data_IF_577164783110
#
_entry.id   IF_577164783110
#
_cell.length_a   1.000
_cell.length_b   1.000
_cell.length_c   1.000
_cell.angle_alpha   90.00
_cell.angle_beta   90.00
_cell.angle_gamma   90.00
#
_symmetry.space_group_name_H-M   'P 1'
#
loop_
_entity.id
_entity.type
_entity.pdbx_description
1 polymer ?
#
# COMPACT_ATOMS: atom_id res chain seq x y z
N UNK A 1 -8.69 5.51 -12.36
CA UNK A 1 -9.17 5.00 -13.32
C UNK A 1 -10.58 3.89 -12.58
N UNK A 2 -10.41 3.27 -12.19
CA UNK A 2 -11.31 2.26 -11.37
C UNK A 2 -12.45 2.95 -10.54
N UNK A 3 -11.36 4.14 -9.67
CA UNK A 3 -12.54 5.08 -8.71
C UNK A 3 -13.28 5.75 -9.54
N UNK A 4 -12.95 6.56 -10.57
CA UNK A 4 -13.93 7.05 -11.44
C UNK A 4 -15.19 6.78 -12.12
N UNK A 5 -14.70 5.36 -12.63
CA UNK A 5 -15.71 4.78 -13.26
C UNK A 5 -16.92 4.22 -11.74
N UNK A 6 -16.44 3.70 -11.02
CA UNK A 6 -17.18 3.41 -9.76
C UNK A 6 -17.97 4.43 -9.47
N UNK A 7 -17.04 6.00 -9.15
CA UNK A 7 -18.09 6.93 -8.68
C UNK A 7 -18.98 7.25 -10.06
N UNK A 8 -18.91 6.90 -11.45
CA UNK A 8 -19.98 7.38 -12.11
C UNK A 8 -21.04 6.48 -12.70
N UNK A 9 -20.75 5.13 -11.89
CA UNK A 9 -21.94 3.90 -11.94
C UNK A 9 -22.20 3.88 -10.77
N UNK A 10 -21.59 3.47 -9.57
CA UNK A 10 -22.48 3.41 -8.10
C UNK A 10 -23.90 4.03 -8.18
N UNK A 11 -23.90 5.44 -8.05
CA UNK A 11 -25.24 5.88 -7.64
C UNK A 11 -26.62 5.34 -9.08
N UNK A 12 -25.79 4.94 -10.47
CA UNK A 12 -27.20 4.75 -11.29
C UNK A 12 -27.47 3.07 -10.86
N UNK A 13 -26.42 2.23 -10.67
CA UNK A 13 -26.68 0.87 -10.17
C UNK A 13 -27.26 0.94 -8.59
N UNK A 14 -26.69 1.61 -7.91
CA UNK A 14 -27.46 1.72 -6.25
C UNK A 14 -29.15 1.60 -7.00
N UNK A 15 -29.38 2.63 -7.66
CA UNK A 15 -30.89 2.83 -7.62
C UNK A 15 -31.69 1.78 -8.62
N UNK A 16 -30.93 1.34 -9.40
CA UNK A 16 -31.44 -0.16 -10.20
C UNK A 16 -31.59 -1.20 -9.05
N UNK A 17 -30.62 -1.60 -8.46
CA UNK A 17 -30.37 -2.31 -7.19
C UNK A 17 -31.54 -2.08 -6.49
N UNK A 18 -31.90 -0.70 -6.11
CA UNK A 18 -32.86 -0.82 -5.20
C UNK A 18 -34.50 -0.84 -5.81
N UNK A 19 -34.37 -0.93 -6.79
CA UNK A 19 -36.03 -0.67 -7.87
C UNK A 19 -36.05 -2.10 -8.82
N UNK A 20 -35.07 -2.88 -8.55
CA UNK A 20 -35.40 -4.20 -9.38
C UNK A 20 -34.91 -5.38 -8.55
N UNK A 21 -35.22 -6.52 -8.26
CA UNK A 21 -35.08 -7.82 -7.10
C UNK A 21 -33.39 -8.86 -8.24
N UNK A 22 -32.53 -7.40 -8.38
CA UNK A 22 -31.09 -8.28 -9.38
C UNK A 22 -30.03 -8.17 -7.99
N UNK A 23 -30.27 -7.52 -7.02
CA UNK A 23 -28.93 -7.22 -6.10
C UNK A 23 -28.25 -8.20 -5.80
N UNK A 24 -28.35 -9.43 -5.65
CA UNK A 24 -27.51 -10.73 -5.65
C UNK A 24 -27.31 -11.10 -7.02
N UNK A 25 -27.70 -11.06 -8.45
CA UNK A 25 -27.16 -11.40 -9.17
C UNK A 25 -26.12 -10.19 -10.05
N UNK A 26 -26.19 -9.15 -9.83
CA UNK A 26 -25.35 -7.82 -9.71
C UNK A 26 -24.16 -8.12 -8.92
N UNK A 27 -24.42 -8.35 -7.26
CA UNK A 27 -23.45 -8.64 -6.70
C UNK A 27 -22.37 -9.79 -7.03
N UNK A 28 -23.03 -10.84 -7.86
CA UNK A 28 -22.37 -12.31 -8.24
C UNK A 28 -21.67 -12.02 -9.42
N UNK A 29 -21.82 -10.82 -10.57
CA UNK A 29 -20.96 -10.76 -11.32
C UNK A 29 -20.29 -9.67 -11.30
N UNK A 30 -20.32 -8.67 -10.16
CA UNK A 30 -19.03 -8.09 -10.17
C UNK A 30 -17.89 -8.93 -8.89
N UNK A 31 -18.19 -9.88 -8.00
CA UNK A 31 -17.77 -10.72 -7.85
C UNK A 31 -16.76 -11.63 -8.89
N UNK A 32 -17.75 -12.35 -9.45
CA UNK A 32 -17.02 -13.00 -10.47
C UNK A 32 -15.87 -11.91 -11.41
N UNK A 33 -16.26 -11.07 -11.84
CA UNK A 33 -15.14 -10.11 -12.56
C UNK A 33 -14.09 -9.75 -11.91
N UNK A 34 -14.12 -9.74 -10.47
CA UNK A 34 -13.10 -9.58 -9.15
C UNK A 34 -12.40 -10.49 -9.18
N UNK A 35 -12.58 -11.15 -9.12
CA UNK A 35 -11.92 -12.89 -8.86
C UNK A 35 -11.50 -13.38 -10.24
N UNK A 36 -12.45 -13.24 -11.17
CA UNK A 36 -11.38 -13.52 -12.46
C UNK A 36 -10.14 -12.65 -12.85
N UNK A 37 -10.17 -11.40 -12.55
CA UNK A 37 -8.83 -10.60 -12.63
C UNK A 37 -8.12 -10.44 -11.96
N UNK A 38 -8.50 -10.56 -10.76
CA UNK A 38 -7.33 -11.07 -9.78
C UNK A 38 -6.80 -12.46 -9.98
N UNK A 39 -6.87 -13.37 -10.72
CA UNK A 39 -6.40 -14.23 -10.77
C UNK A 39 -5.69 -13.98 -12.19
N UNK A 40 -5.75 -13.57 -13.02
CA UNK A 40 -5.19 -13.32 -14.12
C UNK A 40 -4.43 -12.03 -13.83
N UNK A 41 -4.11 -11.43 -12.85
CA UNK A 41 -2.92 -10.70 -12.26
C UNK A 41 -1.92 -11.63 -12.42
N UNK A 42 -1.32 -12.62 -11.71
CA UNK A 42 -0.76 -13.79 -11.44
C UNK A 42 0.04 -14.06 -13.21
N UNK A 43 -0.50 -13.78 -13.64
CA UNK A 43 -0.01 -14.06 -15.34
C UNK A 43 0.76 -12.61 -15.26
N UNK A 44 0.72 -11.32 -14.95
CA UNK A 44 1.48 -10.62 -15.27
C UNK A 44 2.66 -10.92 -15.18
N UNK A 45 3.65 -11.32 -14.11
CA UNK A 45 5.15 -11.35 -14.53
C UNK A 45 5.75 -12.02 -15.33
N UNK A 46 4.51 -12.88 -16.57
CA UNK A 46 5.34 -13.84 -17.59
C UNK A 46 5.48 -13.06 -18.87
N UNK A 47 4.97 -11.12 -19.09
CA UNK A 47 4.61 -10.91 -20.11
C UNK A 47 6.11 -9.92 -20.15
N UNK A 48 7.09 -9.92 -20.09
CA UNK A 48 8.52 -9.09 -20.21
C UNK A 48 8.44 -7.20 -19.79
N UNK A 49 8.41 -6.93 -20.28
CA UNK A 49 8.45 -5.31 -20.51
C UNK A 49 6.93 -4.71 -20.29
N UNK A 50 6.00 -5.76 -20.40
CA UNK A 50 4.83 -4.72 -21.20
C UNK A 50 4.10 -5.94 -19.56
N UNK A 51 4.76 -6.51 -18.45
CA UNK A 51 3.91 -6.73 -17.20
C UNK A 51 3.37 -5.83 -16.59
N UNK A 52 3.87 -4.49 -16.04
CA UNK A 52 3.31 -3.64 -15.42
C UNK A 52 2.15 -2.98 -16.55
N UNK A 53 1.78 -3.02 -17.27
CA UNK A 53 0.52 -2.68 -18.23
C UNK A 53 -0.02 -3.52 -17.85
N UNK A 54 0.17 -5.28 -17.99
CA UNK A 54 -1.05 -6.23 -18.07
C UNK A 54 -1.44 -6.18 -16.45
N UNK A 55 -0.82 -6.12 -15.35
CA UNK A 55 -1.03 -6.02 -14.16
C UNK A 55 -1.80 -4.65 -13.64
N UNK A 56 -1.73 -3.31 -14.37
CA UNK A 56 -2.46 -2.32 -14.39
C UNK A 56 -3.72 -2.37 -15.09
N UNK A 57 -3.88 -3.35 -16.09
CA UNK A 57 -5.40 -3.57 -16.96
C UNK A 57 -6.05 -3.99 -15.80
N UNK A 58 -5.09 -5.30 -15.51
CA UNK A 58 -6.13 -6.56 -14.55
C UNK A 58 -7.01 -6.07 -13.22
N UNK A 59 -5.27 -5.18 -12.60
CA UNK A 59 -5.89 -4.54 -11.19
C UNK A 59 -6.94 -3.39 -11.66
N UNK A 60 -7.33 -2.95 -12.20
CA UNK A 60 -8.19 -1.73 -12.40
C UNK A 60 -9.55 -2.76 -13.13
N UNK A 61 -9.68 -3.49 -13.52
CA UNK A 61 -10.61 -4.37 -13.93
C UNK A 61 -11.28 -5.09 -12.75
N UNK A 62 -10.38 -5.78 -11.91
CA UNK A 62 -10.89 -5.97 -10.59
C UNK A 62 -10.82 -5.28 -9.25
N UNK A 63 -9.91 -4.22 -9.38
CA UNK A 63 -10.86 -3.05 -8.62
C UNK A 63 -12.34 -2.73 -8.72
N UNK A 64 -12.73 -2.71 -10.06
CA UNK A 64 -13.74 -2.29 -10.31
C UNK A 64 -14.82 -3.03 -9.68
N UNK A 65 -15.00 -4.43 -9.85
CA UNK A 65 -14.83 -5.91 -9.62
C UNK A 65 -15.49 -5.91 -7.68
N UNK A 66 -14.47 -5.61 -7.11
CA UNK A 66 -14.44 -5.27 -5.62
C UNK A 66 -15.36 -4.02 -4.93
N UNK A 67 -14.72 -2.71 -5.68
CA UNK A 67 -15.44 -1.81 -5.04
C UNK A 67 -16.89 -1.36 -5.30
N UNK A 68 -17.47 -1.98 -6.94
CA UNK A 68 -19.09 -1.86 -7.39
C UNK A 68 -19.59 -2.96 -6.46
N UNK A 69 -19.02 -3.97 -6.25
CA UNK A 69 -19.41 -5.27 -5.78
C UNK A 69 -19.70 -4.73 -4.34
N UNK A 70 -18.94 -3.68 -3.50
CA UNK A 70 -18.78 -3.13 -2.06
C UNK A 70 -20.60 -2.22 -2.29
N UNK A 71 -20.50 -1.70 -2.90
CA UNK A 71 -21.64 -0.43 -3.30
C UNK A 71 -23.00 -1.68 -3.28
N UNK A 72 -22.81 -2.58 -3.59
CA UNK A 72 -24.31 -3.53 -3.59
C UNK A 72 -24.18 -4.65 -2.62
N UNK A 73 -22.97 -5.05 -1.88
CA UNK A 73 -22.89 -5.67 -0.88
C UNK A 73 -23.29 -4.65 0.32
N UNK A 74 -23.44 -3.83 0.93
CA UNK A 74 -23.49 -2.66 2.22
C UNK A 74 -25.02 -2.75 2.35
N UNK A 75 -26.25 -2.84 1.43
CA UNK A 75 -27.25 -2.18 1.52
C UNK A 75 -27.48 -3.74 1.60
N UNK A 76 -26.96 -4.77 1.24
CA UNK A 76 -27.61 -6.41 2.09
C UNK A 76 -28.47 -6.07 3.99
N UNK A 77 -27.37 -5.51 4.92
CA UNK A 77 -27.06 -5.45 5.62
C UNK A 77 -28.55 -5.35 6.39
N UNK A 78 -29.33 -4.58 5.70
CA UNK A 78 -30.92 -4.17 6.55
C UNK A 78 -32.29 -5.71 6.43
N UNK A 79 -31.57 -6.19 5.47
CA UNK A 79 -32.12 -7.33 5.21
C UNK A 79 -31.71 -8.41 5.76
N UNK A 80 -30.76 -8.47 6.44
CA UNK A 80 -29.84 -9.72 6.92
C UNK A 80 -29.90 -9.95 8.54
N UNK A 81 -30.11 -8.80 9.18
CA UNK A 81 -30.17 -8.37 10.63
C UNK A 81 -31.02 -7.27 11.52
N UNK A 82 -31.69 -7.40 12.23
CA UNK A 82 -32.65 -6.52 12.58
C UNK A 82 -31.83 -5.65 13.35
N UNK A 83 -32.35 -4.19 12.96
CA UNK A 83 -31.79 -2.73 13.61
C UNK A 83 -30.87 -2.80 14.99
N UNK A 84 -31.63 -3.04 15.91
CA UNK A 84 -30.78 -3.41 17.14
C UNK A 84 -29.25 -4.75 16.58
N UNK A 85 -29.36 -5.36 16.06
CA UNK A 85 -28.64 -6.42 16.13
C UNK A 85 -27.51 -6.08 15.29
N UNK A 86 -27.23 -5.01 13.87
CA UNK A 86 -27.17 -4.44 13.18
C UNK A 86 -25.41 -4.38 13.54
N UNK A 87 -24.96 -3.49 14.69
CA UNK A 87 -23.41 -2.67 14.92
C UNK A 87 -23.28 -4.16 15.12
N UNK A 88 -23.36 -4.85 16.09
CA UNK A 88 -23.15 -6.76 16.34
C UNK A 88 -22.69 -7.52 15.10
N UNK A 89 -23.92 -7.59 14.19
CA UNK A 89 -23.72 -8.10 13.10
C UNK A 89 -22.31 -7.79 12.32
N UNK A 90 -22.50 -6.26 11.87
CA UNK A 90 -21.30 -5.42 11.15
C UNK A 90 -20.29 -5.56 11.95
N UNK A 91 -19.52 -5.65 12.96
CA UNK A 91 -18.52 -5.58 14.08
C UNK A 91 -18.13 -6.89 14.12
N UNK A 92 -18.71 -7.83 14.14
CA UNK A 92 -18.21 -9.32 14.30
C UNK A 92 -17.66 -9.69 12.41
N UNK A 93 -18.67 -9.22 11.45
CA UNK A 93 -18.42 -9.21 10.54
C UNK A 93 -16.80 -8.45 9.85
N UNK A 94 -16.56 -7.56 10.03
CA UNK A 94 -15.34 -6.75 9.92
C UNK A 94 -14.32 -7.79 10.47
N UNK A 95 -14.47 -8.09 12.15
CA UNK A 95 -13.56 -8.80 12.88
C UNK A 95 -13.25 -10.10 11.54
N UNK A 96 -14.31 -11.11 11.31
CA UNK A 96 -13.89 -12.17 10.49
C UNK A 96 -13.14 -11.67 9.40
N UNK A 97 -13.66 -10.57 8.87
CA UNK A 97 -12.91 -10.47 6.89
C UNK A 97 -11.55 -10.05 7.52
N UNK A 98 -11.07 -8.99 8.67
CA UNK A 98 -9.40 -9.06 9.41
C UNK A 98 -8.87 -10.49 9.58
N UNK A 99 -9.31 -11.07 10.56
CA UNK A 99 -9.12 -12.79 10.57
C UNK A 99 -8.79 -13.42 9.18
N UNK A 100 -9.26 -13.24 8.59
CA UNK A 100 -9.14 -14.03 7.11
C UNK A 100 -8.00 -13.29 6.37
N UNK A 101 -8.39 -11.85 6.70
CA UNK A 101 -6.78 -11.13 5.17
C UNK A 101 -6.12 -11.21 5.65
N UNK A 102 -5.48 -11.64 7.44
CA UNK A 102 -4.26 -11.80 8.09
C UNK A 102 -3.80 -13.05 8.15
N UNK A 103 -5.24 -14.33 7.91
CA UNK A 103 -4.46 -15.47 8.02
C UNK A 103 -4.19 -15.84 6.34
N UNK A 104 -4.87 -15.31 5.03
CA UNK A 104 -4.13 -15.62 4.17
C UNK A 104 -3.15 -14.84 3.98
N UNK A 105 -2.70 -13.40 4.15
CA UNK A 105 -1.48 -12.28 4.45
C UNK A 105 -0.13 -13.30 4.65
N UNK A 106 -0.57 -14.07 6.19
CA UNK A 106 0.64 -14.97 6.77
C UNK A 106 1.11 -16.36 5.83
N UNK A 107 0.35 -16.81 5.08
CA UNK A 107 0.52 -17.69 4.38
C UNK A 107 1.28 -16.95 3.15
N UNK A 108 1.13 -16.15 2.63
CA UNK A 108 1.65 -15.69 1.26
C UNK A 108 2.76 -14.88 1.81
N UNK A 109 3.08 -14.38 3.09
CA UNK A 109 4.42 -14.05 3.40
C UNK A 109 5.58 -15.12 3.82
N UNK A 110 4.65 -16.49 4.58
CA UNK A 110 5.46 -17.19 4.74
C UNK A 110 5.94 -18.32 3.19
N UNK A 111 5.08 -18.46 1.73
CA UNK A 111 5.54 -18.51 0.98
C UNK A 111 6.44 -18.01 0.05
N UNK A 112 6.22 -16.39 0.27
CA UNK A 112 6.82 -15.44 -0.34
C UNK A 112 8.28 -15.71 -0.04
N UNK A 113 8.65 -15.46 1.33
CA UNK A 113 10.38 -15.72 2.16
C UNK A 113 10.59 -16.71 2.01
N UNK A 114 10.01 -17.97 2.17
CA UNK A 114 10.48 -19.30 2.15
C UNK A 114 10.97 -19.69 0.34
N UNK A 115 10.51 -18.52 -0.54
CA UNK A 115 10.37 -19.59 -1.80
C UNK A 115 9.49 -20.71 -2.19
N UNK A 116 8.26 -20.84 -1.30
CA UNK A 116 7.47 -21.90 -1.47
C UNK A 116 8.26 -23.16 -0.78
N UNK A 117 8.81 -23.42 0.81
CA UNK A 117 9.50 -23.82 1.39
C UNK A 117 11.19 -23.96 0.44
N UNK A 118 11.70 -23.58 -0.05
CA UNK A 118 12.69 -23.92 -0.97
C UNK A 118 12.68 -24.78 -2.24
N UNK A 119 11.55 -24.42 -2.56
CA UNK A 119 11.49 -25.19 -4.55
C UNK A 119 11.35 -23.80 -5.04
N UNK A 120 11.65 -22.80 -4.65
CA UNK A 120 11.50 -21.71 -5.89
C UNK A 120 12.56 -20.34 -5.10
N UNK A 121 13.18 -19.44 -6.13
CA UNK A 121 13.54 -18.24 -5.54
C UNK A 121 12.33 -17.15 -4.63
N UNK A 122 12.86 -16.72 -3.76
CA UNK A 122 12.24 -15.56 -3.31
C UNK A 122 10.95 -14.75 -3.85
N UNK A 123 9.86 -14.80 -3.81
CA UNK A 123 9.20 -14.18 -4.31
C UNK A 123 9.28 -13.94 -5.89
N UNK A 124 9.52 -15.11 -6.16
CA UNK A 124 9.68 -16.01 -8.12
C UNK A 124 8.04 -15.04 -8.63
N UNK A 125 8.28 -15.11 -10.16
CA UNK A 125 7.08 -15.29 -10.45
C UNK A 125 5.96 -16.12 -10.23
N UNK A 126 6.39 -16.90 -10.09
CA UNK A 126 5.61 -18.78 -9.99
C UNK A 126 4.76 -17.97 -8.52
N UNK A 127 5.76 -17.69 -7.50
CA UNK A 127 5.13 -17.48 -5.96
C UNK A 127 4.08 -16.37 -6.44
N UNK A 128 4.39 -15.23 -6.64
CA UNK A 128 3.65 -14.33 -7.00
C UNK A 128 2.04 -15.05 -8.06
N UNK A 129 2.69 -15.42 -9.14
CA UNK A 129 0.97 -16.27 -9.88
C UNK A 129 0.38 -17.17 -8.35
N UNK A 130 1.12 -17.96 -7.59
CA UNK A 130 0.60 -18.59 -6.73
C UNK A 130 -0.16 -17.82 -5.62
N UNK A 131 0.15 -16.61 -5.22
CA UNK A 131 -0.43 -15.52 -4.37
C UNK A 131 -1.30 -14.88 -4.87
N UNK A 132 -1.43 -14.53 -6.17
CA UNK A 132 -3.22 -14.42 -7.03
C UNK A 132 -3.83 -14.97 -7.12
N UNK A 133 -3.47 -16.29 -7.68
CA UNK A 133 -4.49 -17.42 -7.59
C UNK A 133 -5.27 -17.72 -6.35
N UNK A 134 -4.59 -18.37 -5.38
CA UNK A 134 -4.66 -18.63 -3.42
C UNK A 134 -5.97 -17.25 -3.20
N UNK A 135 -5.44 -15.59 -3.19
CA UNK A 135 -6.49 -15.11 -3.53
C UNK A 135 -7.77 -14.95 -4.18
N UNK A 136 -7.87 -15.06 -4.97
CA UNK A 136 -9.26 -15.25 -5.70
C UNK A 136 -9.91 -16.13 -4.93
N UNK A 137 -9.42 -17.89 -4.93
CA UNK A 137 -9.75 -18.59 -4.76
C UNK A 137 -10.37 -18.69 -3.40
N UNK A 138 -9.53 -17.77 -2.29
CA UNK A 138 -9.62 -17.69 -1.19
C UNK A 138 -11.42 -16.62 -1.09
N UNK A 139 -11.72 -15.66 -2.02
CA UNK A 139 -12.76 -14.49 -2.20
C UNK A 139 -13.52 -15.33 -2.79
N UNK A 140 -13.64 -16.13 -3.92
CA UNK A 140 -14.57 -16.97 -4.22
C UNK A 140 -15.25 -18.03 -3.22
N UNK A 141 -14.48 -18.20 -2.54
CA UNK A 141 -14.93 -19.67 -1.56
C UNK A 141 -15.47 -19.17 -0.33
N UNK A 142 -15.02 -18.03 0.45
CA UNK A 142 -15.60 -17.30 1.41
C UNK A 142 -17.10 -16.37 1.01
N UNK A 143 -16.87 -16.23 -0.47
CA UNK A 143 -18.02 -15.39 -1.39
C UNK A 143 -19.39 -16.43 -1.18
N UNK A 144 -19.39 -17.86 -1.89
CA UNK A 144 -19.70 -18.78 -1.86
C UNK A 144 -21.25 -18.72 -0.96
N UNK A 145 -20.94 -19.19 0.39
CA UNK A 145 -21.90 -19.29 1.50
C UNK A 145 -22.90 -17.64 1.17
N UNK A 146 -22.55 -16.36 0.48
CA UNK A 146 -23.43 -15.71 1.01
C UNK A 146 -24.38 -15.70 -0.71
N UNK A 147 -23.80 -16.24 -1.30
CA UNK A 147 -24.59 -16.88 -2.69
C UNK A 147 -25.54 -18.18 -2.82
N UNK A 148 -25.28 -18.67 -1.86
CA UNK A 148 -25.97 -20.02 -1.79
C UNK A 148 -27.19 -19.57 -0.51
N UNK A 149 -26.35 -19.53 0.53
CA UNK A 149 -27.61 -19.60 1.68
C UNK A 149 -28.37 -18.05 2.01
N UNK A 150 -27.95 -16.87 0.92
CA UNK A 150 -28.73 -15.65 1.30
C UNK A 150 -30.25 -15.32 -0.08
N UNK A 151 -31.08 -14.93 0.66
CA UNK A 151 -32.15 -15.09 -0.76
C UNK A 151 -32.09 -13.58 -1.06
N UNK A 152 -32.39 -13.46 -2.80
CA UNK A 152 -32.63 -12.24 -2.94
C UNK A 152 -33.60 -11.26 -2.37
N UNK A 153 -33.25 -9.92 -2.07
CA UNK A 153 -33.95 -8.88 -0.92
C UNK A 153 -35.09 -8.72 -1.83
N UNK A 154 -36.28 -8.70 -1.12
CA UNK A 154 -37.60 -8.23 -1.38
C UNK A 154 -37.95 -6.78 -1.18
N UNK A 155 -38.18 -6.10 -2.79
CA UNK A 155 -37.98 -5.19 -3.18
C UNK A 155 -39.60 -4.45 -3.30
N UNK A 156 -40.37 -3.83 -2.37
CA UNK A 156 -41.79 -3.23 -2.36
C UNK A 156 -41.67 -2.55 -3.69
N UNK A 157 -42.73 -2.55 -4.60
CA UNK A 157 -42.85 -2.27 -5.75
C UNK A 157 -41.71 -2.71 -6.56
N UNK A 158 -41.80 -3.70 -7.43
CA UNK A 158 -40.28 -3.57 -8.27
C UNK A 158 -40.91 -3.06 -9.30
N UNK A 159 -40.05 -2.08 -10.09
CA UNK A 159 -40.14 -1.70 -11.29
C UNK A 159 -39.47 -2.50 -12.69
N UNK A 160 -40.47 -2.71 -13.28
CA UNK A 160 -40.23 -3.64 -14.42
C UNK A 160 -39.59 -2.30 -15.83
N UNK A 161 -38.58 -2.62 -16.11
CA UNK A 161 -37.67 -1.78 -17.38
C UNK A 161 -37.75 -3.17 -18.61
N UNK A 162 -37.86 -1.93 -19.77
CA UNK A 162 -38.22 -3.22 -21.30
C UNK A 162 -36.75 -3.01 -21.40
N UNK A 163 -35.35 -2.22 -20.92
CA UNK A 163 -34.01 -2.67 -21.47
C UNK A 163 -33.26 -2.24 -20.45
N UNK A 164 -31.71 -2.97 -20.53
CA UNK A 164 -31.14 -2.38 -19.29
C UNK A 164 -30.73 -1.25 -19.70
N UNK A 165 -30.66 -0.40 -21.20
CA UNK A 165 -30.37 1.19 -20.91
C UNK A 165 -31.28 2.35 -20.38
N UNK A 166 -32.71 1.64 -20.47
CA UNK A 166 -33.95 2.49 -19.84
C UNK A 166 -33.67 2.78 -18.26
N UNK A 167 -33.36 1.62 -17.73
CA UNK A 167 -32.77 1.44 -16.13
C UNK A 167 -31.84 2.20 -15.54
N UNK A 168 -30.59 2.67 -16.60
CA UNK A 168 -29.66 3.10 -16.65
C UNK A 168 -30.28 4.70 -16.84
N UNK A 169 -30.96 5.02 -17.39
CA UNK A 169 -31.09 6.27 -18.01
C UNK A 169 -32.66 6.64 -17.02
N UNK A 170 -33.31 6.12 -16.17
CA UNK A 170 -33.83 6.01 -15.21
C UNK A 170 -33.00 6.46 -13.55
N UNK A 171 -32.31 5.40 -13.48
CA UNK A 171 -31.77 5.41 -12.16
C UNK A 171 -30.70 7.20 -12.58
N UNK A 172 -29.80 7.42 -13.59
CA UNK A 172 -28.96 8.53 -13.30
C UNK A 172 -30.28 9.66 -13.53
N UNK A 173 -31.47 9.66 -13.55
CA UNK A 173 -32.59 10.60 -13.65
C UNK A 173 -32.45 10.87 -12.49
N UNK A 174 -33.18 9.94 -11.79
CA UNK A 174 -33.30 10.01 -10.09
C UNK A 174 -32.07 10.31 -9.16
N UNK A 175 -31.18 9.75 -9.39
CA UNK A 175 -29.82 10.59 -9.11
C UNK A 175 -29.70 12.21 -9.32
N UNK A 176 -30.06 12.81 -10.29
CA UNK A 176 -30.05 13.96 -10.64
C UNK A 176 -31.03 14.61 -9.91
N UNK A 177 -32.25 14.26 -9.91
CA UNK A 177 -33.54 14.47 -8.69
C UNK A 177 -33.23 14.76 -7.44
N UNK A 178 -32.37 13.88 -6.76
CA UNK A 178 -32.17 13.80 -5.42
C UNK A 178 -30.92 14.60 -5.42
N UNK A 179 -29.91 14.93 -5.96
CA UNK A 179 -28.73 16.03 -5.89
C UNK A 179 -29.43 17.45 -5.85
N UNK A 180 -30.85 17.61 -6.62
CA UNK A 180 -31.55 19.07 -6.51
C UNK A 180 -32.62 18.69 -5.04
N UNK A 181 -32.90 17.76 -4.82
CA UNK A 181 -33.72 17.72 -2.96
C UNK A 181 -32.46 17.59 -2.15
N UNK A 182 -31.22 17.29 -2.52
CA UNK A 182 -30.81 17.64 -1.23
C UNK A 182 -30.35 19.10 -0.78
N UNK A 183 -30.88 19.56 -1.40
CA UNK A 183 -29.97 20.94 -1.11
C UNK A 183 -31.29 21.73 -0.06
N UNK A 184 -32.28 21.04 -0.21
CA UNK A 184 -33.48 21.31 0.86
C UNK A 184 -33.23 21.13 2.16
N UNK A 185 -32.30 20.02 1.76
CA UNK A 185 -32.41 19.55 3.98
C UNK A 185 -30.80 19.73 3.90
N UNK A 186 -30.85 20.71 4.78
CA UNK A 186 -29.58 20.85 5.36
C UNK A 186 -28.86 20.63 6.11
N UNK A 187 -29.51 19.49 6.87
CA UNK A 187 -28.86 18.51 7.88
C UNK A 187 -28.32 17.22 7.00
N UNK A 188 -29.11 16.48 5.92
CA UNK A 188 -28.84 15.46 5.01
C UNK A 188 -27.36 16.30 4.18
N UNK A 189 -27.61 17.55 3.46
CA UNK A 189 -26.36 17.88 3.64
C UNK A 189 -24.94 17.84 3.82
N UNK A 190 -24.97 18.83 5.07
CA UNK A 190 -24.13 18.23 5.97
C UNK A 190 -23.38 16.92 6.67
N UNK A 191 -24.21 16.44 6.64
CA UNK A 191 -24.21 14.92 6.87
C UNK A 191 -23.64 14.01 5.84
N UNK A 192 -23.77 14.00 4.58
CA UNK A 192 -23.31 13.80 3.64
C UNK A 192 -21.93 14.31 2.86
N UNK A 193 -21.49 15.52 3.63
CA UNK A 193 -20.74 16.17 3.19
C UNK A 193 -19.34 15.89 4.14
N UNK A 194 -19.81 15.45 5.68
CA UNK A 194 -19.15 15.82 6.76
C UNK A 194 -18.69 14.02 6.30
N UNK A 195 -19.95 13.22 5.83
CA UNK A 195 -18.98 11.84 5.55
C UNK A 195 -17.84 11.73 4.51
N UNK A 196 -18.17 12.49 3.52
CA UNK A 196 -17.72 12.68 2.22
C UNK A 196 -16.12 12.90 2.56
N UNK A 197 -15.89 13.73 3.44
CA UNK A 197 -14.76 13.83 4.00
C UNK A 197 -13.92 13.37 4.62
N UNK A 198 -14.36 12.58 5.78
CA UNK A 198 -13.79 11.65 6.83
C UNK A 198 -13.42 10.24 6.00
N UNK A 199 -14.52 9.95 5.37
CA UNK A 199 -14.33 8.42 4.84
C UNK A 199 -13.34 8.60 3.52
N UNK A 200 -13.02 10.06 2.85
CA UNK A 200 -11.92 10.46 2.13
C UNK A 200 -10.61 10.49 2.83
N UNK A 201 -10.51 11.16 3.98
CA UNK A 201 -9.33 10.80 4.45
C UNK A 201 -8.74 9.85 5.46
N UNK A 202 -9.61 8.91 5.59
CA UNK A 202 -9.18 7.97 6.48
C UNK A 202 -8.62 6.51 4.90
N UNK A 203 -9.58 6.88 3.69
CA UNK A 203 -8.96 6.00 3.00
C UNK A 203 -7.90 6.14 1.96
N UNK A 204 -7.23 7.38 2.10
CA UNK A 204 -6.31 8.21 1.41
C UNK A 204 -5.40 7.76 2.75
N UNK A 205 -4.79 7.84 3.81
CA UNK A 205 -4.32 7.32 4.52
C UNK A 205 -4.13 5.79 4.50
N UNK A 206 -5.08 5.01 4.85
CA UNK A 206 -5.31 3.86 4.19
C UNK A 206 -4.19 3.28 3.25
N UNK A 207 -4.55 3.98 2.24
CA UNK A 207 -4.16 3.61 0.72
C UNK A 207 -3.10 3.90 0.59
N UNK A 208 -2.58 4.98 1.32
CA UNK A 208 -0.87 5.43 0.77
C UNK A 208 0.02 4.90 1.80
N UNK A 209 -0.91 4.66 2.76
CA UNK A 209 0.23 3.80 4.50
C UNK A 209 1.46 2.54 3.41
N UNK A 210 1.32 2.14 2.72
CA UNK A 210 2.19 0.93 2.38
C UNK A 210 3.56 1.68 1.07
N UNK A 211 2.61 2.92 0.74
CA UNK A 211 3.70 4.17 -0.14
C UNK A 211 4.23 4.33 0.37
N UNK A 212 3.91 5.10 1.33
CA UNK A 212 4.80 5.95 2.94
C UNK A 212 5.58 4.84 3.24
N UNK A 213 5.46 4.10 3.34
CA UNK A 213 5.99 2.75 4.50
C UNK A 213 7.64 2.52 3.42
N UNK A 214 7.42 2.41 2.20
CA UNK A 214 8.11 2.62 0.89
C UNK A 214 8.96 3.09 0.66
N UNK A 215 8.05 4.48 0.29
CA UNK A 215 8.90 5.71 0.07
C UNK A 215 9.65 6.80 1.37
N UNK A 216 9.05 6.68 2.37
CA UNK A 216 9.29 8.08 3.41
C UNK A 216 9.95 7.17 4.44
N UNK A 217 9.89 6.05 4.83
CA UNK A 217 10.18 4.88 5.94
C UNK A 217 11.64 4.22 5.45
N UNK A 218 11.11 3.66 4.38
CA UNK A 218 12.42 2.86 3.23
C UNK A 218 11.90 1.54 4.33
N UNK A 219 10.97 0.89 4.78
CA UNK A 219 10.83 -0.15 4.39
C UNK A 219 11.35 -1.19 3.85
N UNK A 220 11.67 -2.24 4.07
CA UNK A 220 11.73 -3.35 3.22
C UNK A 220 10.79 -3.74 2.56
N UNK A 221 10.35 -4.54 1.30
CA UNK A 221 9.19 -5.14 1.24
C UNK A 221 8.16 -5.73 2.51
N UNK A 222 9.28 -6.62 2.93
CA UNK A 222 8.87 -7.83 3.84
C UNK A 222 8.09 -6.81 5.35
N UNK A 223 9.11 -6.10 5.76
CA UNK A 223 8.40 -5.44 6.62
C UNK A 223 7.26 -4.48 6.41
N UNK A 224 7.46 -3.90 5.30
CA UNK A 224 5.82 -3.27 4.93
C UNK A 224 4.55 -4.65 4.76
N UNK A 225 4.76 -5.05 4.32
CA UNK A 225 4.08 -6.79 4.82
C UNK A 225 4.03 -7.16 6.14
N UNK A 226 4.88 -7.22 6.29
CA UNK A 226 4.41 -7.41 8.14
C UNK A 226 4.10 -6.12 8.58
N UNK A 227 4.36 -5.08 8.68
CA UNK A 227 3.35 -3.68 9.04
C UNK A 227 1.68 -4.06 8.44
N UNK A 228 1.54 -4.04 7.63
CA UNK A 228 0.14 -4.65 7.12
C UNK A 228 -0.75 -5.72 7.75
N UNK A 229 0.44 -6.43 8.07
CA UNK A 229 -0.21 -7.76 8.82
C UNK A 229 -0.68 -7.60 10.52
N UNK A 230 0.41 -6.62 10.82
CA UNK A 230 0.04 -6.22 12.26
C UNK A 230 -1.46 -5.02 12.36
N UNK A 231 -1.48 -4.50 11.91
CA UNK A 231 -2.69 -3.66 11.19
C UNK A 231 -3.92 -4.39 10.72
N UNK A 232 -3.85 -5.17 10.36
CA UNK A 232 -4.89 -6.51 10.14
C UNK A 232 -5.40 -7.17 11.36
N UNK A 233 -4.38 -8.24 12.67
CA UNK A 233 -4.04 -8.46 13.87
C UNK A 233 -4.95 -7.78 15.06
N UNK A 234 -4.42 -5.99 14.46
CA UNK A 234 -4.98 -5.10 15.61
C UNK A 234 -6.22 -5.17 15.70
N UNK A 235 -6.57 -4.77 14.44
CA UNK A 235 -8.21 -4.56 13.79
C UNK A 235 -9.08 -5.51 14.59
N UNK A 236 -8.44 -6.82 14.38
CA UNK A 236 -9.97 -7.81 14.67
C UNK A 236 -10.28 -7.78 16.26
N UNK A 237 -9.40 -7.66 17.60
CA UNK A 237 -10.27 -6.96 18.69
C UNK A 237 -10.51 -5.85 18.71
N UNK A 238 -10.11 -4.29 17.43
CA UNK A 238 -10.29 -3.28 18.27
C UNK A 238 -11.89 -3.36 17.38
N UNK A 239 -11.98 -4.35 16.40
CA UNK A 239 -13.40 -3.82 16.00
C UNK A 239 -14.31 -4.42 16.42
N UNK A 240 -14.31 -5.61 16.93
CA UNK A 240 -15.10 -5.56 18.29
C UNK A 240 -15.71 -4.81 19.39
N UNK A 241 -14.33 -4.78 19.89
CA UNK A 241 -14.50 -3.68 20.72
C UNK A 241 -15.28 -2.30 20.78
N UNK A 242 -14.91 -1.76 19.49
CA UNK A 242 -15.65 -1.08 18.95
C UNK A 242 -16.81 -1.07 18.89
N UNK A 243 -17.32 -2.09 18.69
CA UNK A 243 -19.34 -2.51 18.56
C UNK A 243 -19.97 -2.40 19.74
N UNK A 244 -18.97 -3.21 20.38
CA UNK A 244 -19.34 -3.09 22.01
C UNK A 244 -19.36 -1.70 22.62
N UNK A 245 -18.85 -0.75 22.80
CA UNK A 245 -18.57 0.69 22.40
C UNK A 245 -19.53 1.15 22.18
N UNK A 246 -19.77 1.00 20.96
CA UNK A 246 -21.03 1.30 19.80
C UNK A 246 -22.47 1.02 20.39
N UNK A 247 -22.39 0.14 21.00
CA UNK A 247 -24.04 -0.49 21.60
C UNK A 247 -23.86 0.11 23.40
N UNK A 248 -23.10 0.76 23.67
CA UNK A 248 -22.98 1.08 25.17
C UNK A 248 -23.20 2.38 25.24
N UNK A 249 -22.23 3.03 24.14
CA UNK A 249 -22.39 4.68 24.19
C UNK A 249 -22.91 5.29 22.92
N UNK A 250 -23.27 5.00 21.84
CA UNK A 250 -24.22 5.51 21.01
C UNK A 250 -22.85 5.36 19.74
N UNK A 251 -23.58 5.05 18.58
CA UNK A 251 -22.29 4.84 17.39
C UNK A 251 -22.07 6.12 17.08
N UNK A 252 -22.61 7.62 17.19
CA UNK A 252 -22.06 8.77 17.27
C UNK A 252 -21.13 9.14 17.85
N UNK A 253 -21.24 8.97 19.10
CA UNK A 253 -20.34 9.49 20.03
C UNK A 253 -18.78 8.05 19.88
N UNK A 254 -19.33 7.26 19.79
CA UNK A 254 -18.01 6.21 19.38
C UNK A 254 -17.26 6.79 17.89
N UNK A 255 -18.10 6.94 16.92
CA UNK A 255 -17.61 7.37 15.52
C UNK A 255 -16.53 8.47 16.37
N UNK A 256 -17.00 9.57 16.80
CA UNK A 256 -16.68 10.97 17.50
C UNK A 256 -14.52 11.03 18.00
N UNK A 257 -14.63 10.05 18.80
CA UNK A 257 -13.67 9.64 19.62
C UNK A 257 -12.81 8.56 18.57
N UNK A 258 -13.11 7.95 17.76
CA UNK A 258 -12.16 7.26 17.07
C UNK A 258 -11.53 8.22 16.41
N UNK A 259 -12.34 8.92 15.64
CA UNK A 259 -11.90 10.36 14.43
C UNK A 259 -11.36 11.21 15.25
N UNK A 260 -11.05 11.45 16.22
CA UNK A 260 -10.37 12.36 17.41
C UNK A 260 -9.21 11.39 17.37
N UNK A 261 -9.35 10.28 17.92
CA UNK A 261 -7.68 9.66 17.93
C UNK A 261 -7.26 9.25 16.57
N UNK A 262 -7.98 8.99 15.69
CA UNK A 262 -7.26 9.24 14.23
C UNK A 262 -6.31 10.10 13.95
N UNK A 263 -7.18 11.58 13.50
CA UNK A 263 -6.79 12.66 13.94
C UNK A 263 -5.27 13.19 14.28
N UNK A 264 -5.47 12.95 15.86
CA UNK A 264 -4.30 13.16 16.77
C UNK A 264 -3.01 11.94 16.00
N UNK A 265 -3.64 10.92 15.82
CA UNK A 265 -2.40 9.86 15.51
C UNK A 265 -1.49 10.45 14.11
N UNK A 266 -2.78 10.99 13.02
CA UNK A 266 -2.05 11.34 11.98
C UNK A 266 -1.29 13.00 12.22
N UNK A 267 -1.61 13.52 13.23
CA UNK A 267 -1.01 14.73 13.58
C UNK A 267 0.49 14.44 14.01
N UNK A 268 0.59 13.59 14.93
CA UNK A 268 2.00 13.09 15.90
C UNK A 268 2.65 12.20 14.31
N UNK A 269 2.07 11.61 13.92
CA UNK A 269 2.87 10.75 12.73
C UNK A 269 3.55 11.57 11.80
N UNK A 270 3.87 12.70 11.05
CA UNK A 270 4.13 13.71 10.60
C UNK A 270 5.51 13.91 11.14
N UNK A 271 5.54 13.94 12.78
CA UNK A 271 7.08 13.66 13.18
C UNK A 271 8.00 12.00 13.15
N UNK A 272 7.41 11.40 12.74
CA UNK A 272 8.26 10.06 11.93
C UNK A 272 8.81 10.19 10.76
N UNK A 273 8.76 11.23 10.20
CA UNK A 273 9.05 11.62 8.48
C UNK A 273 10.38 12.06 9.13
N UNK A 274 11.09 11.31 8.47
CA UNK A 274 12.75 11.92 8.63
C UNK A 274 12.77 13.36 8.05
N UNK A 275 12.68 14.45 8.25
CA UNK A 275 13.01 15.52 7.60
C UNK A 275 14.31 16.41 7.18
N UNK A 276 15.46 16.22 8.32
CA UNK A 276 16.56 16.45 8.23
C UNK A 276 17.15 14.69 8.63
N UNK A 277 18.17 14.77 7.88
CA UNK A 277 19.07 13.29 8.48
C UNK A 277 20.04 14.06 9.15
N UNK A 278 20.10 13.51 10.78
CA UNK A 278 20.91 14.06 11.55
C UNK A 278 22.15 12.61 11.39
N UNK A 279 23.60 13.29 11.98
CA UNK A 279 24.77 12.05 11.62
C UNK A 279 24.33 10.55 11.44
N UNK A 280 23.90 10.91 13.32
CA UNK A 280 23.58 9.49 13.88
C UNK A 280 21.98 8.79 13.13
N UNK A 281 21.59 9.11 12.04
CA UNK A 281 20.37 8.56 11.51
C UNK A 281 19.76 8.44 10.21
N UNK A 282 21.35 8.97 9.72
CA UNK A 282 21.04 9.09 8.15
C UNK A 282 20.56 7.75 7.53
N UNK A 283 19.91 7.90 6.73
CA UNK A 283 19.54 6.44 5.89
C UNK A 283 19.97 7.02 4.66
N UNK A 284 21.07 6.21 4.23
CA UNK A 284 21.56 5.95 2.93
C UNK A 284 21.21 5.02 2.29
N UNK A 285 21.40 4.53 0.59
CA UNK A 285 21.48 3.54 0.85
C UNK A 285 22.50 2.89 0.17
N UNK A 286 23.31 3.34 0.55
CA UNK A 286 24.51 2.73 0.90
C UNK A 286 25.60 3.60 1.81
N UNK A 287 25.76 2.68 2.72
CA UNK A 287 27.08 3.38 3.99
C UNK A 287 27.94 2.28 4.43
N UNK A 288 28.97 3.18 4.15
CA UNK A 288 30.30 2.27 4.29
C UNK A 288 30.70 3.18 5.61
N UNK A 289 31.70 2.21 6.73
CA UNK A 289 32.47 2.41 7.44
C UNK A 289 33.48 1.95 7.36
N UNK A 290 35.03 2.86 7.73
CA UNK A 290 36.39 2.42 7.90
C UNK A 290 36.79 1.68 8.56
N UNK A 291 37.11 0.62 8.35
CA UNK A 291 37.60 -0.76 9.25
C UNK A 291 38.74 -1.32 9.15
N UNK A 292 40.12 -0.41 10.06
CA UNK A 292 41.31 -0.88 9.58
C UNK A 292 42.17 -2.06 9.70
N UNK A 293 40.84 -2.78 10.16
CA UNK A 293 41.31 -4.47 10.13
C UNK A 293 41.55 -4.95 9.15
N UNK A 294 40.64 -4.04 8.11
CA UNK A 294 40.40 -5.43 6.69
C UNK A 294 41.45 -4.76 5.95
N UNK A 295 41.54 -5.69 4.79
CA UNK A 295 43.02 -5.82 4.45
C UNK A 295 44.55 -5.15 4.99
N UNK A 296 45.48 -4.50 3.95
CA UNK A 296 46.79 -4.06 4.32
C UNK A 296 46.84 -2.96 4.53
N UNK A 297 45.98 -1.80 4.55
CA UNK A 297 45.70 -0.48 4.63
C UNK A 297 44.27 -0.17 5.01
N UNK A 298 43.39 -0.91 5.60
CA UNK A 298 42.06 -0.57 6.10
C UNK A 298 41.40 -0.39 4.64
N UNK A 299 40.15 -0.74 4.68
CA UNK A 299 39.26 -1.08 4.09
C UNK A 299 37.67 -0.50 4.28
N UNK A 300 37.03 0.15 3.50
CA UNK A 300 35.37 0.49 3.70
C UNK A 300 34.34 -0.72 3.74
N UNK A 301 33.86 -0.97 4.71
CA UNK A 301 32.79 -2.05 5.19
C UNK A 301 31.76 -1.59 4.82
N UNK A 302 30.63 -2.59 4.01
CA UNK A 302 29.20 -2.14 3.77
C UNK A 302 28.56 -2.45 4.91
N UNK A 303 28.43 -1.08 5.86
CA UNK A 303 27.23 -1.28 7.30
C UNK A 303 25.63 -1.55 6.99
N UNK A 304 25.18 -0.31 5.64
CA UNK A 304 23.96 -0.44 5.74
C UNK A 304 23.66 -0.61 3.55
N UNK A 305 22.83 -1.12 3.21
CA UNK A 305 22.58 -1.59 1.51
C UNK A 305 20.59 -1.18 2.08
N UNK A 306 20.40 -0.39 1.35
CA UNK A 306 18.96 -0.33 0.67
C UNK A 306 18.69 -0.61 -0.46
N UNK A 307 18.28 -2.12 -0.98
CA UNK A 307 18.81 -3.02 -1.87
C UNK A 307 17.69 -2.61 -2.88
N UNK A 308 16.25 -2.71 -2.52
CA UNK A 308 15.28 -2.14 -3.29
C UNK A 308 15.71 -0.46 -4.69
N UNK A 309 16.29 0.34 -3.88
CA UNK A 309 16.82 1.31 -4.75
C UNK A 309 17.68 1.06 -5.73
N UNK A 310 18.71 0.80 -4.91
CA UNK A 310 20.18 -0.35 -6.04
C UNK A 310 19.46 -1.07 -7.07
N UNK A 311 18.33 -2.05 -7.09
CA UNK A 311 17.81 -2.96 -7.97
C UNK A 311 16.70 -2.49 -8.95
N UNK A 312 15.97 -1.10 -8.14
CA UNK A 312 15.24 -0.28 -8.92
C UNK A 312 15.77 0.25 -10.41
N UNK A 313 17.17 1.19 -9.67
CA UNK A 313 18.15 1.85 -10.59
C UNK A 313 18.72 0.79 -11.81
N UNK A 314 18.98 -0.30 -11.55
CA UNK A 314 19.59 -0.90 -12.26
C UNK A 314 18.49 -1.51 -13.36
N UNK A 315 17.68 -1.99 -12.61
CA UNK A 315 16.64 -2.54 -14.09
C UNK A 315 15.83 -1.26 -14.98
N UNK A 316 16.41 -0.13 -14.49
CA UNK A 316 15.90 1.41 -15.46
C UNK A 316 17.27 1.10 -16.49
N UNK A 317 18.23 0.31 -16.65
CA UNK A 317 19.73 0.44 -17.23
C UNK A 317 20.51 1.77 -17.16
N UNK A 318 20.45 2.16 -15.60
CA UNK A 318 21.55 3.52 -15.47
C UNK A 318 20.83 4.79 -16.03
N UNK A 319 19.82 5.16 -15.65
CA UNK A 319 19.76 6.63 -15.81
C UNK A 319 20.92 7.32 -14.86
N UNK A 320 21.36 8.26 -15.71
CA UNK A 320 22.94 8.76 -14.97
C UNK A 320 23.67 8.90 -16.13
N UNK A 321 25.25 10.03 -15.51
CA UNK A 321 26.32 9.93 -15.89
C UNK A 321 27.07 8.74 -16.90
N UNK A 322 27.35 8.53 -17.66
CA UNK A 322 27.91 7.37 -17.97
C UNK A 322 29.80 6.72 -17.48
N UNK A 323 30.08 8.02 -16.53
CA UNK A 323 31.13 7.62 -15.91
C UNK A 323 30.83 7.43 -14.53
N UNK A 324 29.78 7.81 -14.02
CA UNK A 324 29.63 7.33 -12.37
C UNK A 324 29.02 6.29 -12.85
N UNK A 325 27.94 5.69 -13.73
CA UNK A 325 27.76 4.35 -14.21
C UNK A 325 28.52 3.26 -13.93
N UNK A 326 29.92 3.44 -14.93
CA UNK A 326 31.16 2.92 -15.01
C UNK A 326 31.70 2.59 -13.73
N UNK A 327 32.20 3.91 -12.68
CA UNK A 327 32.98 3.99 -11.54
C UNK A 327 31.65 3.00 -10.75
N UNK A 328 30.32 3.28 -10.63
CA UNK A 328 29.53 2.58 -9.82
C UNK A 328 29.34 1.18 -9.47
N UNK A 329 29.25 0.44 -11.25
CA UNK A 329 29.47 -0.97 -11.01
C UNK A 329 30.82 -1.77 -10.72
N UNK A 330 31.76 -0.94 -11.28
CA UNK A 330 33.41 -1.65 -10.90
C UNK A 330 33.46 -1.34 -9.78
N UNK A 331 33.18 -0.72 -8.74
CA UNK A 331 33.64 -0.51 -7.40
C UNK A 331 32.43 -0.99 -6.51
N UNK A 332 31.37 -1.31 -6.80
CA UNK A 332 30.55 -1.86 -6.08
C UNK A 332 29.93 -2.92 -6.17
N UNK A 333 30.21 -3.81 -7.03
CA UNK A 333 29.57 -5.16 -7.55
C UNK A 333 30.74 -6.19 -7.59
N UNK A 334 30.46 -7.38 -7.54
CA UNK A 334 31.51 -8.65 -7.02
C UNK A 334 31.55 -9.08 -9.04
N UNK A 335 30.09 -8.63 -9.61
CA UNK A 335 29.88 -9.12 -10.68
C UNK A 335 29.35 -7.86 -11.22
N UNK A 336 29.41 -7.82 -13.04
CA UNK A 336 28.61 -6.75 -13.48
C UNK A 336 27.21 -7.40 -13.90
N UNK A 337 26.13 -6.47 -12.95
CA UNK A 337 25.02 -7.00 -13.66
C UNK A 337 24.50 -7.45 -14.57
N UNK A 338 24.12 -8.57 -15.31
CA UNK A 338 23.26 -8.96 -16.45
C UNK A 338 22.01 -8.05 -16.76
N UNK A 339 22.43 -8.04 -17.99
CA UNK A 339 21.19 -7.02 -18.51
C UNK A 339 20.25 -8.50 -18.90
N UNK A 340 19.52 -8.92 -17.94
CA UNK A 340 18.17 -9.73 -18.65
C UNK A 340 17.36 -9.41 -18.94
N UNK A 341 16.85 -10.17 -19.92
CA UNK A 341 15.50 -10.34 -20.84
C UNK A 341 14.44 -8.86 -20.43
N UNK A 342 14.52 -8.67 -18.95
CA UNK A 342 13.11 -8.08 -18.23
C UNK A 342 14.09 -7.27 -17.22
N UNK A 343 15.26 -6.76 -17.70
CA UNK A 343 15.84 -5.50 -16.74
C UNK A 343 15.93 -5.80 -15.29
N UNK A 344 15.93 -6.87 -14.74
CA UNK A 344 15.86 -7.65 -13.46
C UNK A 344 17.05 -7.99 -13.11
N UNK A 345 17.49 -7.46 -11.88
CA UNK A 345 18.90 -7.63 -11.16
C UNK A 345 18.78 -9.34 -10.97
N UNK A 346 19.78 -9.74 -11.20
CA UNK A 346 20.07 -11.47 -11.19
C UNK A 346 20.53 -11.66 -9.79
N UNK A 347 19.83 -12.93 -9.17
CA UNK A 347 20.29 -13.18 -7.92
C UNK A 347 21.75 -13.48 -7.52
N UNK A 348 22.39 -13.26 -8.75
CA UNK A 348 24.54 -13.66 -8.83
C UNK A 348 24.65 -12.41 -8.46
N UNK A 349 23.77 -10.54 -8.83
CA UNK A 349 24.88 -10.29 -8.57
C UNK A 349 24.96 -8.95 -7.17
N UNK A 350 26.25 -9.97 -6.71
CA UNK A 350 26.74 -9.52 -5.31
C UNK A 350 27.42 -8.16 -5.08
N UNK A 351 26.69 -7.34 -3.90
CA UNK A 351 27.22 -5.94 -3.83
C UNK A 351 28.71 -6.26 -3.14
N UNK A 352 29.53 -5.58 -3.41
CA UNK A 352 30.93 -5.56 -2.60
C UNK A 352 30.75 -5.28 -1.17
N UNK A 353 31.04 -6.40 -0.06
CA UNK A 353 30.81 -5.93 1.24
C UNK A 353 32.55 -4.81 1.87
N UNK A 354 33.51 -4.86 1.29
CA UNK A 354 34.18 -4.14 1.75
C UNK A 354 34.80 -3.44 0.06
N UNK A 355 35.11 -2.23 -0.10
CA UNK A 355 36.20 -1.57 -1.18
C UNK A 355 36.88 -0.89 -0.57
N UNK A 356 38.04 -0.98 -1.05
CA UNK A 356 39.70 -0.25 -0.82
C UNK A 356 39.03 1.56 -0.76
N UNK A 357 40.46 2.06 0.16
CA UNK A 357 39.92 3.25 -0.38
C UNK A 357 40.43 4.24 -1.35
N UNK A 358 41.03 3.60 -2.31
CA UNK A 358 40.79 4.14 -3.74
C UNK A 358 39.42 3.85 -4.40
N UNK A 359 39.26 2.99 -4.37
CA UNK A 359 37.43 2.61 -5.15
C UNK A 359 36.27 3.62 -4.47
N UNK A 360 36.60 3.81 -2.77
CA UNK A 360 35.87 4.87 -2.17
C UNK A 360 36.65 6.45 -2.87
N UNK A 361 37.51 6.79 -3.03
CA UNK A 361 37.84 7.98 -3.37
C UNK A 361 37.66 8.34 -4.61
N UNK A 362 37.27 7.13 -5.93
CA UNK A 362 37.00 7.20 -6.89
C UNK A 362 34.96 7.34 -6.98
N UNK A 363 34.66 6.89 -6.26
CA UNK A 363 32.75 6.75 -6.10
C UNK A 363 33.04 8.04 -5.87
N UNK A 364 33.56 8.64 -4.84
CA UNK A 364 33.23 10.31 -4.06
C UNK A 364 34.01 11.42 -4.87
N UNK A 365 34.63 11.44 -5.99
CA UNK A 365 35.26 12.13 -7.01
C UNK A 365 33.92 12.39 -8.35
N UNK A 366 33.44 11.21 -8.65
CA UNK A 366 32.47 10.69 -9.45
C UNK A 366 31.19 11.60 -9.00
N UNK A 367 30.67 11.25 -7.62
CA UNK A 367 29.67 12.31 -7.01
C UNK A 367 29.46 13.26 -7.00
N UNK A 368 30.34 13.96 -7.01
CA UNK A 368 30.72 15.60 -7.39
C UNK A 368 29.94 16.37 -8.53
N UNK A 369 30.35 15.36 -9.91
CA UNK A 369 30.13 15.96 -11.29
C UNK A 369 28.22 15.21 -11.26
N UNK A 370 27.96 14.84 -10.62
CA UNK A 370 26.35 14.05 -10.92
C UNK A 370 25.45 14.55 -10.51
N UNK A 371 24.39 15.27 -11.35
CA UNK A 371 23.44 16.37 -10.74
C UNK A 371 21.92 15.45 -10.28
N UNK A 372 22.17 13.92 -11.00
CA UNK A 372 20.84 12.59 -11.54
C UNK A 372 21.18 11.43 -10.86
N UNK A 373 22.61 11.53 -10.16
CA UNK A 373 22.32 9.98 -9.33
C UNK A 373 21.13 9.86 -8.23
N UNK A 374 20.74 8.67 -8.08
CA UNK A 374 19.55 8.49 -7.52
C UNK A 374 19.74 8.16 -6.34
N UNK A 375 20.97 7.71 -5.66
CA UNK A 375 21.63 6.95 -4.72
C UNK A 375 22.33 7.96 -3.64
N UNK A 376 22.27 7.62 -2.84
CA UNK A 376 22.74 8.60 -1.27
C UNK A 376 23.88 7.17 -1.01
N UNK A 377 25.26 8.06 -0.61
CA UNK A 377 26.06 7.61 0.21
C UNK A 377 26.54 8.15 1.20
N UNK A 378 27.27 7.43 2.21
CA UNK A 378 27.84 7.77 3.33
C UNK A 378 29.11 6.96 3.24
N UNK A 379 30.17 7.74 3.46
CA UNK A 379 31.81 7.45 4.26
C UNK A 379 32.12 7.61 5.46
N UNK A 380 32.45 6.99 6.76
CA UNK A 380 32.47 7.51 7.81
C UNK A 380 33.84 6.80 8.28
N UNK A 381 34.80 7.50 8.54
CA UNK A 381 36.47 6.94 9.31
C UNK A 381 36.95 7.21 8.06
N UNK A 382 38.64 6.76 7.85
CA UNK A 382 39.30 6.65 6.89
C UNK A 382 39.48 8.33 6.16
N UNK A 383 40.23 8.56 4.80
CA UNK A 383 40.27 8.91 4.05
C UNK A 383 39.37 10.46 3.47
N UNK A 384 37.93 9.32 3.49
CA UNK A 384 36.69 9.58 3.07
C UNK A 384 35.71 10.13 4.27
N UNK A 385 35.81 10.23 5.17
CA UNK A 385 35.28 10.04 6.19
C UNK A 385 34.39 12.01 6.08
N UNK A 386 33.05 11.74 6.78
CA UNK A 386 32.02 12.69 6.64
C UNK A 386 31.72 12.94 4.71
N UNK A 387 32.62 12.44 3.68
CA UNK A 387 31.85 12.09 2.18
C UNK A 387 31.00 11.69 2.70
N UNK A 388 29.58 12.63 1.75
CA UNK A 388 28.25 11.72 1.68
C UNK A 388 27.49 12.98 0.36
N UNK A 389 26.58 12.02 -0.52
CA UNK A 389 25.67 12.55 -1.27
C UNK A 389 24.81 12.09 -1.41
N UNK A 390 23.59 12.59 -1.30
CA UNK A 390 22.15 12.56 -1.69
C UNK A 390 21.61 12.59 -3.44
N UNK A 391 21.38 11.75 -3.65
CA UNK A 391 20.24 11.88 -4.77
C UNK A 391 19.17 12.78 -4.79
N UNK A 392 18.87 12.96 -6.39
CA UNK A 392 17.89 14.53 -6.44
C UNK A 392 16.33 13.14 -6.08
N UNK A 393 16.22 12.20 -6.20
CA UNK A 393 14.91 11.40 -5.92
C UNK A 393 14.90 10.90 -4.28
N UNK A 394 15.95 11.63 -3.30
CA UNK A 394 15.34 11.29 -2.31
C UNK A 394 14.54 12.28 -0.96
N UNK A 395 13.24 11.54 -1.23
CA UNK A 395 11.89 12.01 -1.11
C UNK A 395 11.70 12.44 0.73
N UNK A 396 12.58 12.15 1.30
CA UNK A 396 12.60 11.75 2.59
C UNK A 396 13.24 13.58 3.33
N UNK A 397 14.37 14.38 2.58
CA UNK A 397 14.68 15.41 3.05
C UNK A 397 13.75 16.66 2.65
N UNK A 398 13.04 17.22 3.70
CA UNK A 398 12.71 18.33 3.45
C UNK A 398 14.15 19.64 4.22
N UNK A 399 15.04 20.32 2.80
CA UNK A 399 15.48 21.39 2.95
C UNK A 399 14.68 22.56 3.24
N UNK A 400 15.62 23.51 4.41
CA UNK A 400 15.69 24.94 4.29
C UNK A 400 14.07 25.04 5.74
N UNK A 401 14.19 26.22 5.81
CA UNK A 401 13.32 26.86 7.12
C UNK A 401 12.27 25.54 7.46
N UNK A 402 11.31 25.26 6.52
CA UNK A 402 10.02 24.46 7.15
C UNK A 402 10.91 23.10 7.76
N UNK A 403 12.30 22.79 7.56
CA UNK A 403 12.76 21.48 8.51
C UNK A 403 12.98 22.02 9.70
N UNK A 404 13.64 23.07 10.19
CA UNK A 404 13.56 23.46 11.55
C UNK A 404 12.16 23.47 12.48
N UNK A 405 10.79 23.47 11.95
CA UNK A 405 9.43 23.44 12.41
C UNK A 405 9.19 22.73 12.76
N UNK A 406 7.71 22.43 12.58
CA UNK A 406 6.99 21.95 13.37
C UNK A 406 7.09 20.24 13.31
N UNK A 407 8.01 19.47 12.28
CA UNK A 407 8.54 18.21 12.10
C UNK A 407 9.46 17.54 13.55
N UNK A 408 10.44 18.37 13.40
CA UNK A 408 11.36 18.46 14.39
C UNK A 408 10.97 18.74 15.25
N UNK A 409 10.40 19.25 16.03
CA UNK A 409 9.71 20.22 16.72
C UNK A 409 8.71 18.26 17.20
N UNK A 410 8.02 17.89 17.18
CA UNK A 410 7.32 16.76 17.15
C UNK A 410 8.12 15.57 17.35
N UNK A 411 9.21 15.38 16.53
CA UNK A 411 10.48 14.35 16.61
C UNK A 411 10.98 14.48 18.06
N UNK A 412 11.82 15.71 18.00
CA UNK A 412 12.51 16.27 19.60
C UNK A 412 11.79 15.79 20.48
N UNK A 413 10.25 16.47 20.74
CA UNK A 413 9.93 16.55 21.81
C UNK A 413 8.87 15.39 22.28
N UNK A 414 8.68 14.99 21.37
CA UNK A 414 7.16 13.75 21.63
C UNK A 414 7.97 12.25 21.10
N UNK A 415 8.50 12.17 19.42
CA UNK A 415 8.92 10.96 19.50
C UNK A 415 10.47 10.00 20.45
N UNK A 416 11.56 11.34 20.45
CA UNK A 416 12.78 10.89 20.81
C UNK A 416 12.63 11.18 22.78
N UNK A 417 12.14 11.53 23.26
CA UNK A 417 11.17 11.25 24.68
C UNK A 417 11.06 10.03 25.43
N UNK A 418 10.00 9.69 24.09
CA UNK A 418 9.22 7.99 24.36
C UNK A 418 10.08 7.16 24.14
N UNK A 419 11.11 7.19 23.53
CA UNK A 419 12.37 5.94 23.33
C UNK A 419 11.32 4.49 23.08
N UNK A 420 10.78 4.02 22.03
CA UNK A 420 9.88 3.06 21.87
C UNK A 420 11.08 2.45 21.08
N UNK A 421 12.54 2.29 21.79
CA UNK A 421 13.21 1.29 21.46
C UNK A 421 13.17 0.65 19.65
N UNK A 422 12.48 1.31 19.10
CA UNK A 422 12.74 1.15 17.63
C UNK A 422 13.45 1.59 16.64
N UNK A 423 14.94 1.14 17.17
CA UNK A 423 16.00 1.42 16.09
C UNK A 423 15.32 0.71 14.68
N UNK A 424 15.16 1.64 13.76
CA UNK A 424 14.62 0.95 12.71
C UNK A 424 16.08 1.23 12.06
N UNK A 425 16.41 0.56 12.59
CA UNK A 425 17.64 -0.13 11.69
C UNK A 425 17.62 -1.08 10.37
#
# INVERSE_FOLDING_TARGET
LSMLFVIVTAPALGVIADRMPIKKKLLKWYTIAGVVFTALMGAAPYFGSQAYIVLALMYTIGAIGFKGGNVIYYPFMPYLAERRCQDHVSSWGYAYGFAGGSTILIVHLVVGETGFFGLSTKWSPWVLSFVFATTALWWIGFGMPLFRNTPEPEIPNPKEYGSAMDAVRDGLREVRSTFGEVRKFKVLAIYLLSYLLFFDGINTIGGMASAFGDSVLRLNPTMNFVLLLMVNITAVPMTVIGGKLANRFGTKRVLGWSLGVYAIVAILAVGFAPLELEDDHERYDFQYDFNPEIGEEGEYELTTLYDRGVKGWVSKNGQGDQAFREAFFENMFETMPEEGDNGRWSDDDVVLESITDGQAAEIVEKMGVMSDHRFSFSFRGGDQDGMRSVGDEHPTIIEGELADWWPNLLRDNVWKPLNFGVSLQ
#
